data_IF_982405673206
#
_entry.id   IF_982405673206
#
_cell.length_a   1.000
_cell.length_b   1.000
_cell.length_c   1.000
_cell.angle_alpha   90.00
_cell.angle_beta   90.00
_cell.angle_gamma   90.00
#
_symmetry.space_group_name_H-M   'P 1'
#
loop_
_entity.id
_entity.type
_entity.pdbx_description
1 polymer ?
#
# COMPACT_ATOMS: atom_id res chain seq x y z
N UNK A 1 -1.30 3.70 -12.97
CA UNK A 1 -2.88 3.50 -12.65
C UNK A 1 -2.75 3.09 -11.23
N UNK A 2 -3.85 3.68 -10.61
CA UNK A 2 -4.49 3.51 -9.62
C UNK A 2 -5.72 3.00 -9.63
N UNK A 3 -6.19 2.85 -8.07
CA UNK A 3 -7.06 2.06 -7.43
C UNK A 3 -8.11 1.22 -7.82
N UNK A 4 -6.60 -0.05 -8.32
CA UNK A 4 -7.25 -1.17 -8.95
C UNK A 4 -8.41 -2.38 -7.82
N UNK A 5 -8.00 -2.38 -6.85
CA UNK A 5 -8.97 -2.29 -5.95
C UNK A 5 -10.29 -2.23 -5.92
N UNK A 6 -10.27 -0.53 -5.65
CA UNK A 6 -11.68 0.02 -5.87
C UNK A 6 -12.81 -0.16 -7.07
N UNK A 7 -11.87 0.08 -8.10
CA UNK A 7 -12.46 -0.33 -9.41
C UNK A 7 -13.30 -1.63 -9.66
N UNK A 8 -12.22 -2.63 -9.43
CA UNK A 8 -12.85 -4.55 -9.15
C UNK A 8 -13.81 -4.15 -8.42
N UNK A 9 -13.73 -3.35 -6.84
CA UNK A 9 -14.83 -3.92 -6.24
C UNK A 9 -16.07 -3.28 -6.24
N UNK A 10 -15.74 -2.33 -6.97
CA UNK A 10 -17.26 -1.56 -7.17
C UNK A 10 -17.82 -2.11 -8.87
N UNK A 11 -17.33 -2.78 -9.64
CA UNK A 11 -17.45 -3.27 -11.11
C UNK A 11 -17.95 -4.71 -10.25
N UNK A 12 -17.36 -5.60 -9.41
CA UNK A 12 -17.74 -7.08 -9.20
C UNK A 12 -18.40 -7.42 -7.86
N UNK A 13 -18.35 -6.48 -6.91
CA UNK A 13 -18.75 -6.45 -5.73
C UNK A 13 -17.89 -7.14 -4.38
N UNK A 14 -16.41 -7.55 -5.57
CA UNK A 14 -15.51 -8.53 -4.51
C UNK A 14 -13.89 -7.60 -4.43
N UNK A 15 -13.55 -8.01 -3.75
CA UNK A 15 -11.45 -7.74 -3.70
C UNK A 15 -11.23 -8.31 -5.01
N UNK A 16 -10.62 -7.67 -5.62
CA UNK A 16 -9.31 -8.10 -6.97
C UNK A 16 -8.52 -8.91 -6.67
N UNK A 17 -8.42 -9.70 -5.39
CA UNK A 17 -7.93 -10.77 -4.58
C UNK A 17 -8.84 -11.91 -4.58
N UNK A 18 -9.52 -11.87 -4.84
CA UNK A 18 -11.14 -12.94 -4.83
C UNK A 18 -10.82 -13.78 -6.43
N UNK A 19 -10.62 -15.57 -6.09
CA UNK A 19 -10.19 -15.83 -7.40
C UNK A 19 -10.93 -15.76 -8.34
N UNK A 20 -12.17 -15.14 -8.77
CA UNK A 20 -13.56 -14.99 -9.66
C UNK A 20 -13.40 -13.63 -10.13
N UNK A 21 -12.84 -12.52 -9.07
CA UNK A 21 -12.51 -11.31 -9.58
C UNK A 21 -11.14 -10.52 -10.19
N UNK A 22 -10.08 -11.76 -9.84
CA UNK A 22 -8.86 -11.84 -10.44
C UNK A 22 -8.04 -11.11 -11.81
N UNK A 23 -9.03 -12.13 -12.75
CA UNK A 23 -8.52 -12.49 -14.27
C UNK A 23 -9.19 -10.91 -15.02
N UNK A 24 -10.39 -10.48 -14.28
CA UNK A 24 -10.94 -9.12 -14.97
C UNK A 24 -9.94 -8.19 -14.37
N UNK A 25 -9.37 -7.90 -12.95
CA UNK A 25 -8.04 -7.24 -13.10
C UNK A 25 -7.15 -7.34 -13.76
N UNK A 26 -6.41 -8.49 -14.16
CA UNK A 26 -5.62 -8.95 -15.02
C UNK A 26 -5.93 -8.17 -16.35
N UNK A 27 -7.09 -8.36 -17.02
CA UNK A 27 -7.43 -7.90 -18.14
C UNK A 27 -7.67 -6.45 -18.08
N UNK A 28 -7.71 -6.32 -17.44
CA UNK A 28 -7.46 -4.12 -17.48
C UNK A 28 -6.12 -4.11 -17.47
N UNK A 29 -5.08 -4.56 -17.19
CA UNK A 29 -3.73 -4.42 -17.24
C UNK A 29 -3.79 -4.81 -18.78
N UNK A 30 -3.77 -5.77 -19.24
CA UNK A 30 -3.24 -6.19 -20.23
C UNK A 30 -4.08 -4.85 -21.07
N UNK A 31 -5.65 -5.28 -21.37
CA UNK A 31 -5.92 -4.13 -22.19
C UNK A 31 -5.33 -2.68 -21.70
N UNK A 32 -4.35 -2.14 -20.76
CA UNK A 32 -4.00 -0.63 -21.33
C UNK A 32 -2.40 -1.12 -21.51
N UNK A 33 -2.03 -1.81 -21.56
CA UNK A 33 -0.63 -2.57 -22.24
C UNK A 33 -0.66 -2.70 -23.77
N UNK A 34 -1.84 -3.08 -24.23
CA UNK A 34 -1.98 -2.74 -25.76
C UNK A 34 -2.56 -1.79 -26.12
N UNK A 35 -3.27 -0.72 -25.66
CA UNK A 35 -2.92 0.77 -25.42
C UNK A 35 -1.96 1.67 -25.88
N UNK A 36 -0.93 0.88 -24.91
CA UNK A 36 -0.06 1.30 -24.88
C UNK A 36 1.35 0.74 -26.59
N UNK A 37 1.38 -0.51 -26.65
CA UNK A 37 2.02 -0.57 -27.68
C UNK A 37 0.94 0.02 -28.94
N UNK A 38 -0.15 0.12 -29.35
CA UNK A 38 -1.06 0.91 -30.18
C UNK A 38 -0.31 2.22 -30.05
N UNK A 39 0.05 3.34 -29.05
CA UNK A 39 0.13 4.30 -29.08
C UNK A 39 1.50 4.62 -29.92
N UNK A 40 2.55 3.56 -29.11
CA UNK A 40 3.93 3.19 -29.45
C UNK A 40 4.49 2.85 -31.11
N UNK A 41 3.20 2.59 -31.65
CA UNK A 41 3.13 2.52 -33.04
C UNK A 41 2.38 3.49 -33.91
N UNK A 42 1.72 4.17 -33.53
CA UNK A 42 0.69 5.55 -34.20
C UNK A 42 1.46 6.40 -33.57
N UNK A 43 2.86 7.02 -32.85
CA UNK A 43 3.45 8.24 -32.80
C UNK A 43 4.68 7.71 -32.63
N UNK A 44 5.79 6.71 -32.52
CA UNK A 44 6.75 6.52 -32.45
C UNK A 44 7.72 6.51 -31.50
N UNK A 45 6.39 6.66 -30.22
CA UNK A 45 7.10 6.86 -28.87
C UNK A 45 6.77 5.93 -27.81
N UNK A 46 7.69 5.41 -27.09
CA UNK A 46 7.36 4.52 -25.95
C UNK A 46 6.78 4.74 -24.67
N UNK A 47 5.55 4.18 -24.63
CA UNK A 47 4.40 3.84 -23.66
C UNK A 47 4.89 2.79 -22.89
N UNK A 48 4.61 2.94 -21.72
CA UNK A 48 4.58 2.02 -20.53
C UNK A 48 3.74 1.78 -18.95
N UNK A 49 3.21 0.69 -18.69
CA UNK A 49 2.57 1.10 -17.47
C UNK A 49 3.55 1.15 -16.53
N UNK A 50 2.99 1.90 -15.59
CA UNK A 50 3.95 2.03 -14.21
C UNK A 50 2.66 1.99 -13.19
N UNK A 51 3.25 1.22 -11.87
CA UNK A 51 2.68 1.04 -10.86
C UNK A 51 2.96 1.73 -10.03
N UNK A 52 2.49 2.75 -9.54
CA UNK A 52 3.47 3.56 -9.11
C UNK A 52 2.39 4.16 -7.81
N UNK A 53 3.48 4.43 -6.39
CA UNK A 53 2.89 4.37 -5.52
C UNK A 53 2.99 5.93 -5.15
N UNK A 54 2.08 6.60 -4.62
CA UNK A 54 1.51 7.70 -4.36
C UNK A 54 1.28 8.63 -3.17
N UNK A 55 1.70 9.07 -2.52
CA UNK A 55 1.39 10.32 -1.29
C UNK A 55 0.80 10.47 -0.84
N UNK A 56 -0.06 11.81 -1.57
CA UNK A 56 -0.52 12.82 -1.37
C UNK A 56 -1.91 12.96 -2.09
N UNK A 57 -1.17 11.80 -3.47
CA UNK A 57 -2.58 11.91 -4.60
C UNK A 57 -3.68 11.05 -4.13
N UNK A 58 -3.51 9.61 -3.25
CA UNK A 58 -4.05 8.44 -2.69
C UNK A 58 -5.13 9.26 -1.56
N UNK A 59 -4.91 10.59 -1.14
CA UNK A 59 -6.00 11.17 0.13
C UNK A 59 -6.87 12.20 -1.16
N UNK A 60 -6.24 12.66 -1.17
CA UNK A 60 -6.80 13.45 -2.53
C UNK A 60 -8.18 13.43 -3.28
N UNK A 61 -7.44 11.84 -4.12
CA UNK A 61 -8.30 11.39 -5.22
C UNK A 61 -9.72 10.79 -4.25
N UNK A 62 -9.66 9.96 -2.65
CA UNK A 62 -10.25 9.77 -1.84
C UNK A 62 -11.57 10.81 -1.79
N UNK A 63 -11.32 12.06 -1.37
CA UNK A 63 -12.25 13.41 -1.33
C UNK A 63 -12.76 13.58 -2.60
N UNK A 64 -11.50 13.51 -3.52
CA UNK A 64 -12.69 13.72 -5.09
C UNK A 64 -13.73 13.05 -5.60
N UNK A 65 -13.31 11.79 -5.26
CA UNK A 65 -14.33 10.35 -5.87
C UNK A 65 -16.08 10.84 -4.39
N UNK A 66 -15.26 11.33 -3.08
CA UNK A 66 -16.22 11.20 -2.17
C UNK A 66 -17.06 12.02 -2.52
N UNK A 67 -16.69 13.59 -2.66
CA UNK A 67 -17.25 14.78 -3.04
C UNK A 67 -17.95 14.56 -4.44
N UNK A 68 -17.64 13.78 -5.51
CA UNK A 68 -18.68 13.35 -6.67
C UNK A 68 -19.69 12.20 -6.70
N UNK A 69 -19.11 11.28 -6.29
CA UNK A 69 -20.04 10.17 -6.53
C UNK A 69 -20.70 9.75 -4.98
N UNK A 70 -20.78 10.54 -3.43
CA UNK A 70 -20.36 10.19 -2.21
C UNK A 70 -19.77 9.00 -1.69
N UNK A 71 -20.36 8.62 -0.38
CA UNK A 71 -19.64 7.30 0.02
C UNK A 71 -20.37 5.77 -0.26
N UNK A 72 -19.75 5.12 -0.80
CA UNK A 72 -19.90 4.10 -1.18
C UNK A 72 -19.28 2.73 -0.89
N UNK A 73 -19.67 1.82 0.09
CA UNK A 73 -18.90 0.90 1.03
C UNK A 73 -18.13 0.09 0.08
N UNK A 74 -16.59 0.20 0.88
CA UNK A 74 -15.87 -0.87 0.36
C UNK A 74 -15.28 -0.19 -0.96
N UNK A 75 -15.82 1.08 -1.29
CA UNK A 75 -15.00 2.07 -2.49
C UNK A 75 -14.21 3.30 -2.08
N UNK A 76 -14.87 4.17 -1.46
CA UNK A 76 -15.11 5.54 -1.60
C UNK A 76 -15.46 5.81 0.13
N UNK A 77 -15.34 4.78 0.91
CA UNK A 77 -15.75 5.31 2.43
C UNK A 77 -14.55 5.46 3.26
N UNK A 78 -13.09 5.60 2.57
CA UNK A 78 -11.94 5.73 3.50
C UNK A 78 -11.53 6.96 3.09
N UNK A 79 -10.56 7.37 3.85
CA UNK A 79 -9.83 8.92 3.31
C UNK A 79 -8.82 8.47 2.69
N UNK A 80 -8.38 7.77 2.05
CA UNK A 80 -7.48 6.85 0.99
C UNK A 80 -8.36 5.91 0.16
N UNK A 81 -7.55 5.65 -0.95
CA UNK A 81 -7.65 4.67 -2.16
C UNK A 81 -6.38 3.86 -2.41
N UNK A 82 -6.42 2.57 -2.66
CA UNK A 82 -5.67 1.54 -2.64
C UNK A 82 -4.34 2.09 -3.92
N UNK A 83 -3.01 1.80 -3.38
CA UNK A 83 -2.16 2.30 -4.47
C UNK A 83 -2.31 1.20 -5.54
N UNK A 84 -2.08 1.37 -6.52
CA UNK A 84 -1.79 0.63 -8.04
C UNK A 84 -2.49 -0.65 -7.77
N UNK A 85 -1.45 -1.56 -8.03
CA UNK A 85 -2.09 -3.23 -7.98
C UNK A 85 -1.79 -4.10 -6.49
N UNK A 86 -1.32 -3.01 -5.28
CA UNK A 86 -1.51 -3.72 -4.37
C UNK A 86 -2.59 -4.14 -3.61
N UNK A 87 -2.69 -5.80 -2.84
CA UNK A 87 -4.03 -5.62 -1.91
C UNK A 87 -4.27 -4.69 -1.21
N UNK A 88 -5.29 -4.59 -0.89
CA UNK A 88 -5.87 -3.59 0.42
C UNK A 88 -5.19 -3.46 1.62
N UNK A 89 -5.05 -2.61 2.09
CA UNK A 89 -4.22 -2.61 3.55
C UNK A 89 -4.42 -3.36 4.73
N UNK A 90 -5.65 -3.34 4.80
CA UNK A 90 -6.35 -4.32 5.45
C UNK A 90 -7.15 -5.45 5.22
N UNK A 91 -6.53 -5.86 4.33
CA UNK A 91 -6.94 -7.81 3.83
C UNK A 91 -6.27 -7.98 4.42
N UNK A 92 -6.63 -9.29 5.47
CA UNK A 92 -5.75 -10.66 5.90
C UNK A 92 -5.21 -11.22 4.96
N UNK A 93 -4.11 -11.55 4.65
CA UNK A 93 -3.65 -12.29 3.69
C UNK A 93 -2.18 -12.38 4.23
N UNK A 94 -1.63 -13.68 4.00
CA UNK A 94 0.13 -13.94 4.18
C UNK A 94 1.09 -13.33 3.33
N UNK A 95 1.96 -13.37 3.65
CA UNK A 95 3.67 -12.30 2.85
C UNK A 95 3.44 -13.31 1.43
N UNK A 96 3.51 -14.90 1.42
CA UNK A 96 3.46 -15.44 -0.06
C UNK A 96 2.11 -15.55 -0.64
N UNK A 97 1.01 -15.32 0.02
CA UNK A 97 -0.04 -15.03 -1.06
C UNK A 97 -0.18 -14.05 -1.53
N UNK A 98 0.06 -12.99 -1.01
CA UNK A 98 0.22 -11.33 -1.21
C UNK A 98 1.09 -11.61 -2.58
N UNK A 99 2.13 -12.16 -2.06
CA UNK A 99 3.14 -11.67 -2.99
C UNK A 99 3.48 -12.48 -4.70
N UNK A 100 2.76 -14.00 -4.38
CA UNK A 100 2.30 -14.54 -5.47
C UNK A 100 0.98 -13.73 -6.25
N UNK A 101 0.08 -13.29 -5.58
CA UNK A 101 -0.82 -11.94 -6.27
C UNK A 101 0.20 -10.98 -6.96
N UNK A 102 0.75 -10.28 -6.33
CA UNK A 102 0.96 -8.85 -6.66
C UNK A 102 2.48 -9.40 -7.87
N UNK A 103 2.65 -10.84 -8.13
CA UNK A 103 3.85 -10.68 -8.76
C UNK A 103 2.88 -10.63 -10.40
N UNK A 104 1.78 -11.12 -10.70
CA UNK A 104 1.37 -11.18 -11.68
C UNK A 104 1.02 -9.62 -12.15
N UNK A 105 0.90 -8.99 -11.47
CA UNK A 105 0.63 -7.55 -12.22
C UNK A 105 2.24 -6.77 -12.18
N UNK A 106 2.89 -6.97 -11.25
CA UNK A 106 4.75 -6.92 -11.98
C UNK A 106 5.02 -6.72 -12.62
N UNK A 107 4.57 -7.96 -13.59
CA UNK A 107 5.15 -8.55 -14.60
C UNK A 107 4.04 -7.18 -15.88
N UNK A 108 3.11 -7.08 -15.66
CA UNK A 108 2.31 -6.03 -16.21
C UNK A 108 2.55 -4.75 -16.34
N UNK A 109 3.45 -4.61 -15.54
CA UNK A 109 3.80 -3.10 -15.16
C UNK A 109 5.54 -2.74 -15.43
N UNK A 110 5.63 -3.10 -16.95
CA UNK A 110 6.82 -2.38 -17.29
C UNK A 110 7.62 -1.64 -16.83
N UNK A 111 6.70 -0.45 -17.05
CA UNK A 111 7.74 0.88 -16.54
C UNK A 111 7.82 0.90 -14.84
N UNK A 112 7.96 -0.01 -14.05
CA UNK A 112 8.24 -0.05 -13.09
C UNK A 112 7.35 -0.54 -11.92
N UNK A 113 7.24 -1.33 -10.62
CA UNK A 113 6.24 -1.90 -9.56
C UNK A 113 7.21 -2.17 -9.01
N UNK A 114 6.55 -2.23 -7.34
CA UNK A 114 6.96 -2.36 -6.20
C UNK A 114 6.29 -2.83 -5.41
N UNK A 115 6.28 -4.12 -4.35
CA UNK A 115 5.47 -4.76 -3.56
C UNK A 115 6.13 -4.50 -1.97
N UNK A 116 5.36 -4.32 -1.17
CA UNK A 116 5.50 -4.31 0.00
C UNK A 116 5.24 -5.23 0.91
N UNK A 117 6.11 -5.50 2.35
CA UNK A 117 4.99 -6.82 3.03
C UNK A 117 5.17 -6.30 4.56
N UNK A 118 4.21 -5.59 4.96
CA UNK A 118 4.47 -5.36 6.27
C UNK A 118 5.00 -6.52 7.18
N UNK A 119 5.96 -6.49 8.05
CA UNK A 119 6.50 -7.45 9.04
C UNK A 119 6.75 -7.13 10.61
N UNK A 120 6.47 -7.74 11.43
CA UNK A 120 6.96 -7.33 12.49
C UNK A 120 8.50 -7.05 12.73
N UNK A 121 8.70 -6.80 14.26
CA UNK A 121 10.35 -7.10 14.45
C UNK A 121 10.45 -8.36 14.11
N UNK A 122 11.62 -9.04 12.81
CA UNK A 122 12.01 -10.24 12.79
C UNK A 122 13.76 -10.25 13.09
N UNK A 123 14.10 -9.81 14.52
CA UNK A 123 15.49 -10.15 14.56
C UNK A 123 15.53 -11.24 15.45
N UNK A 124 14.50 -11.98 15.53
CA UNK A 124 14.47 -13.17 16.23
C UNK A 124 14.25 -14.20 15.27
N UNK A 125 13.64 -13.78 14.20
CA UNK A 125 13.47 -14.74 13.10
C UNK A 125 14.04 -14.59 11.98
N UNK A 126 15.38 -14.44 12.03
CA UNK A 126 16.15 -14.40 10.76
C UNK A 126 15.55 -15.52 9.34
N UNK A 127 15.22 -16.11 10.02
CA UNK A 127 14.51 -17.84 8.82
C UNK A 127 13.46 -17.44 8.43
N UNK A 128 12.40 -16.92 8.45
CA UNK A 128 11.51 -16.30 7.98
C UNK A 128 11.99 -15.12 7.12
N UNK A 129 12.52 -14.57 7.13
CA UNK A 129 13.83 -13.08 6.76
C UNK A 129 13.73 -13.72 5.50
N UNK A 130 15.00 -14.80 5.33
CA UNK A 130 15.78 -15.01 4.11
C UNK A 130 14.74 -16.02 3.54
N UNK A 131 13.51 -16.84 3.98
CA UNK A 131 12.66 -17.28 3.13
C UNK A 131 11.57 -16.76 2.17
N UNK A 132 11.55 -15.03 3.22
CA UNK A 132 10.56 -14.29 1.98
C UNK A 132 11.12 -13.85 1.16
N UNK A 133 13.10 -13.24 1.38
CA UNK A 133 13.70 -12.83 0.31
C UNK A 133 13.82 -14.41 -0.45
N UNK A 134 14.28 -15.51 -0.16
CA UNK A 134 14.18 -16.18 -1.26
C UNK A 134 13.52 -16.05 -2.48
N UNK A 135 11.86 -15.99 -1.62
CA UNK A 135 10.57 -15.71 -1.86
C UNK A 135 10.52 -14.67 -3.28
N UNK A 136 11.15 -13.62 -2.72
CA UNK A 136 10.83 -12.52 -3.60
C UNK A 136 11.64 -12.70 -4.82
N UNK A 137 12.92 -12.98 -4.81
CA UNK A 137 14.45 -13.39 -5.38
C UNK A 137 14.03 -14.07 -6.71
N UNK A 138 12.66 -15.24 -6.43
CA UNK A 138 12.62 -16.09 -7.39
C UNK A 138 11.33 -15.01 -7.96
N UNK A 139 10.29 -15.01 -7.75
CA UNK A 139 8.77 -14.31 -8.19
C UNK A 139 8.88 -13.13 -8.12
N UNK A 140 9.39 -12.18 -7.24
CA UNK A 140 9.28 -10.68 -7.86
C UNK A 140 9.78 -9.91 -8.08
N UNK A 141 10.01 -8.78 -9.12
CA UNK A 141 10.79 -7.53 -9.47
C UNK A 141 11.75 -6.78 -8.66
N UNK A 142 10.51 -6.33 -7.85
CA UNK A 142 10.69 -5.58 -6.57
C UNK A 142 10.00 -5.21 -5.59
N UNK A 143 10.44 -5.56 -4.02
CA UNK A 143 9.82 -5.76 -3.31
C UNK A 143 10.74 -4.83 -1.92
N UNK A 144 9.91 -4.64 -0.90
CA UNK A 144 10.53 -4.12 0.22
C UNK A 144 9.61 -4.64 1.16
N UNK A 145 10.53 -4.97 2.44
CA UNK A 145 9.79 -5.26 3.73
C UNK A 145 9.80 -4.05 4.76
N UNK A 146 8.44 -3.62 5.37
CA UNK A 146 8.28 -2.62 6.51
C UNK A 146 8.30 -3.21 7.28
N UNK A 147 9.24 -2.39 8.39
CA UNK A 147 8.19 -2.77 10.62
C UNK A 147 8.58 -1.40 10.78
N UNK A 148 7.86 -1.96 11.58
CA UNK A 148 7.31 -0.52 12.75
C UNK A 148 8.44 -0.64 13.58
N UNK A 149 9.36 0.37 13.85
CA UNK A 149 10.62 0.58 14.66
C UNK A 149 10.65 2.00 14.70
N UNK A 150 9.79 2.08 15.70
CA UNK A 150 10.07 3.64 16.65
C UNK A 150 10.41 3.98 17.53
N UNK A 151 10.74 4.90 18.02
CA UNK A 151 11.33 5.39 19.33
C UNK A 151 10.75 6.81 19.74
N UNK A 152 10.13 7.23 21.32
CA UNK A 152 9.92 8.04 21.94
C UNK A 152 10.91 8.53 22.77
N UNK A 153 11.29 9.64 22.07
CA UNK A 153 12.51 10.46 23.27
C UNK A 153 12.53 10.95 24.71
N UNK A 154 10.93 10.99 24.56
CA UNK A 154 10.53 11.50 25.98
C UNK A 154 10.04 10.06 27.72
N UNK A 155 10.32 9.50 27.06
CA UNK A 155 10.41 8.06 27.76
C UNK A 155 11.42 6.68 27.55
N UNK A 156 11.69 6.99 26.47
CA UNK A 156 13.01 5.77 25.80
C UNK A 156 12.06 4.70 25.17
N UNK A 157 10.84 4.82 24.85
CA UNK A 157 10.26 3.37 24.24
C UNK A 157 10.70 3.44 22.92
N UNK A 158 10.90 2.14 22.64
CA UNK A 158 11.23 1.37 21.43
C UNK A 158 10.64 0.74 21.10
N UNK A 159 9.37 0.50 19.99
CA UNK A 159 8.31 0.00 19.92
C UNK A 159 7.52 0.47 18.67
N UNK A 160 6.34 -0.23 18.16
CA UNK A 160 5.88 1.05 17.75
C UNK A 160 4.99 1.86 18.20
N UNK A 161 5.09 3.19 17.74
CA UNK A 161 3.98 4.42 18.49
C UNK A 161 2.68 3.97 17.16
N UNK A 162 1.91 4.20 18.36
CA UNK A 162 0.44 3.82 17.82
C UNK A 162 -0.15 5.40 17.09
N UNK A 163 -1.36 4.83 15.90
CA UNK A 163 -2.14 6.12 15.63
C UNK A 163 -3.75 5.58 16.50
N UNK A 164 -3.68 6.46 17.26
CA UNK A 164 -4.98 6.76 17.95
C UNK A 164 -6.00 7.82 17.48
N UNK A 165 -7.72 7.92 17.55
CA UNK A 165 -8.51 8.95 17.48
C UNK A 165 -8.30 10.38 18.75
N UNK A 166 -7.99 11.62 18.17
CA UNK A 166 -8.50 12.42 19.36
C UNK A 166 -8.91 13.69 18.91
N UNK A 167 -9.79 14.14 19.50
CA UNK A 167 -11.07 14.71 18.64
C UNK A 167 -11.55 14.91 17.63
N UNK A 168 -11.62 13.19 16.92
CA UNK A 168 -12.17 13.36 15.53
C UNK A 168 -10.94 13.63 14.26
N UNK A 169 -9.47 13.69 14.88
CA UNK A 169 -8.08 13.42 14.34
C UNK A 169 -7.85 12.39 14.71
N UNK A 170 -6.73 11.60 13.34
CA UNK A 170 -5.91 10.72 13.69
C UNK A 170 -3.93 11.60 14.54
N UNK A 171 -3.99 11.00 15.38
CA UNK A 171 -2.90 11.61 16.04
C UNK A 171 -1.83 10.38 16.05
N UNK A 172 -0.31 10.46 16.54
CA UNK A 172 0.18 9.21 17.06
C UNK A 172 0.90 10.18 18.55
N UNK A 173 0.85 8.34 18.94
CA UNK A 173 0.88 8.59 20.40
C UNK A 173 2.05 7.27 20.87
N UNK A 174 2.68 7.56 21.76
CA UNK A 174 3.35 6.94 22.43
C UNK A 174 2.64 6.24 23.18
N UNK A 175 2.85 4.12 22.96
CA UNK A 175 1.85 3.41 23.92
C UNK A 175 2.39 3.76 25.36
N UNK A 176 3.58 3.89 25.79
CA UNK A 176 3.97 3.85 27.31
C UNK A 176 3.98 5.06 27.65
N UNK A 177 3.89 6.05 27.51
CA UNK A 177 3.71 7.59 28.51
C UNK A 177 2.62 8.87 27.47
N UNK A 178 2.02 8.30 26.73
CA UNK A 178 0.82 9.46 26.11
C UNK A 178 1.26 10.25 25.53
N UNK A 179 3.06 10.20 24.83
CA UNK A 179 3.32 11.61 24.01
C UNK A 179 3.24 11.71 22.89
N UNK A 180 2.24 12.83 22.51
CA UNK A 180 1.86 13.42 21.05
C UNK A 180 2.74 14.26 20.21
N UNK A 181 3.78 14.55 20.89
CA UNK A 181 5.07 15.72 20.44
C UNK A 181 5.35 15.08 19.04
N UNK A 182 5.24 16.03 18.33
CA UNK A 182 5.57 14.87 17.19
C UNK A 182 7.51 15.51 16.66
N UNK A 183 7.75 16.51 17.72
CA UNK A 183 9.12 16.46 17.67
C UNK A 183 9.91 16.01 18.46
N UNK A 184 9.28 14.90 19.12
CA UNK A 184 10.28 13.89 20.31
C UNK A 184 9.64 12.74 20.01
N UNK A 185 9.25 12.09 19.28
CA UNK A 185 8.33 10.74 18.41
C UNK A 185 8.94 10.83 17.03
N UNK A 186 10.26 9.77 17.34
CA UNK A 186 10.63 8.99 16.20
C UNK A 186 9.75 8.32 15.62
N UNK A 187 9.05 8.63 14.41
CA UNK A 187 8.22 7.38 13.51
C UNK A 187 8.64 7.10 12.13
N UNK A 188 8.88 6.21 12.16
CA UNK A 188 9.49 5.43 10.53
C UNK A 188 8.63 4.89 9.46
N UNK A 189 8.23 4.88 8.74
CA UNK A 189 7.12 4.29 7.56
C UNK A 189 7.79 4.47 6.25
N UNK A 190 7.49 3.13 5.64
CA UNK A 190 7.41 3.01 4.18
C UNK A 190 6.42 3.83 3.45
N UNK A 191 6.56 4.32 2.77
CA UNK A 191 4.81 4.42 1.79
C UNK A 191 5.03 4.91 0.80
N UNK A 192 5.98 5.48 -0.03
CA UNK A 192 5.69 5.42 -1.73
C UNK A 192 7.22 5.36 -2.59
N UNK A 193 8.35 4.39 -1.87
CA UNK A 193 9.66 3.40 -2.53
C UNK A 193 10.64 4.62 -1.49
N UNK A 194 10.06 5.24 -0.85
CA UNK A 194 11.53 5.65 0.43
C UNK A 194 10.51 5.27 1.91
N UNK A 195 11.58 6.01 2.73
CA UNK A 195 11.10 5.83 4.07
C UNK A 195 10.56 7.19 4.86
N UNK A 196 9.13 7.56 4.99
CA UNK A 196 9.18 8.77 5.50
C UNK A 196 9.43 8.68 6.98
N UNK A 197 10.05 10.04 7.52
CA UNK A 197 10.09 9.62 8.72
C UNK A 197 9.64 11.10 9.30
N UNK A 198 8.30 11.88 8.73
CA UNK A 198 7.75 12.68 9.04
C UNK A 198 6.35 12.38 8.78
N UNK A 199 5.49 13.55 9.62
CA UNK A 199 3.86 12.92 9.83
C UNK A 199 3.07 13.54 8.56
N UNK A 200 2.07 12.16 8.12
CA UNK A 200 1.61 12.47 7.06
C UNK A 200 -0.44 13.51 7.40
N UNK A 201 -0.99 13.47 5.92
CA UNK A 201 -1.97 13.48 5.94
C UNK A 201 -2.88 12.71 6.03
N UNK A 202 -4.13 13.61 7.06
CA UNK A 202 -5.25 12.11 7.93
C UNK A 202 -5.59 11.12 6.74
N UNK A 203 -5.69 11.24 5.64
CA UNK A 203 -5.77 10.04 4.99
C UNK A 203 -4.76 8.73 4.52
N UNK A 204 -3.46 9.60 4.95
CA UNK A 204 -2.19 8.49 4.26
C UNK A 204 -2.15 7.89 5.98
N UNK A 205 -2.46 8.87 6.95
CA UNK A 205 -2.11 8.39 8.37
C UNK A 205 -3.48 7.18 8.59
N UNK A 206 -4.68 7.39 8.31
CA UNK A 206 -5.44 6.38 8.10
C UNK A 206 -5.00 5.35 7.66
N UNK A 207 -4.34 5.15 6.14
CA UNK A 207 -4.23 4.18 5.81
C UNK A 207 -2.70 3.52 6.44
N UNK A 208 -1.83 4.33 7.04
CA UNK A 208 -0.42 3.10 8.03
C UNK A 208 -1.52 2.56 8.95
N UNK A 209 -2.20 2.78 9.71
CA UNK A 209 -3.55 2.85 10.87
C UNK A 209 -4.31 0.98 10.51
N UNK A 210 -4.33 1.21 9.09
CA UNK A 210 -5.38 0.32 8.49
C UNK A 210 -4.29 -1.15 7.89
N UNK A 211 -2.74 -1.08 8.08
CA UNK A 211 -1.97 -1.82 7.79
C UNK A 211 -2.13 -2.81 8.79
N UNK A 212 -2.37 -4.38 8.15
CA UNK A 212 -2.25 -5.22 8.30
C UNK A 212 -1.11 -5.92 8.06
N UNK A 213 -0.07 -6.79 9.40
CA UNK A 213 0.81 -7.47 9.30
C UNK A 213 0.64 -9.07 8.15
N UNK A 214 1.56 -9.47 7.51
CA UNK A 214 1.59 -10.57 6.81
C UNK A 214 2.43 -11.36 7.45
N UNK A 215 2.94 -11.66 8.28
CA UNK A 215 3.69 -12.24 9.15
C UNK A 215 3.60 -13.07 10.55
#
# INVERSE_FOLDING_TARGET
IRDRYECVKYMTGKSHTDPSATPFALEIMQHMNDACAKWKQMHNIDFSLYGTPLESTTYKFAKCLQKRFGIIPGVTDKGYITNSYHVHVSEEIDAFDKLKFESQFQRLSPGGAISYVEVPNMQDNLKAVIRVMQYIYDNIMYAELNTKSDYCQECGFDGEIKIVEDDGKLVWECPHCGNHNQETLNVARRTCGYIGTQFWNQGRTEEIRDRVLHL
#
